data_IF_791808339341
#
_entry.id   IF_791808339341
#
_cell.length_a   1.000
_cell.length_b   1.000
_cell.length_c   1.000
_cell.angle_alpha   90.00
_cell.angle_beta   90.00
_cell.angle_gamma   90.00
#
_symmetry.space_group_name_H-M   'P 1'
#
loop_
_entity.id
_entity.type
_entity.pdbx_description
1 polymer ?
#
# COMPACT_ATOMS: atom_id res chain seq x y z
N UNK A 1 -6.78 -47.18 -32.79
CA UNK A 1 -6.95 -45.87 -33.44
C UNK A 1 -7.70 -44.83 -32.63
N UNK A 2 -7.13 -44.20 -32.14
CA UNK A 2 -7.21 -42.79 -31.58
C UNK A 2 -6.07 -41.87 -31.29
N UNK A 3 -6.17 -40.69 -31.86
CA UNK A 3 -5.07 -39.87 -32.70
C UNK A 3 -5.17 -39.21 -30.93
N UNK A 4 -3.42 -39.10 -30.54
CA UNK A 4 -4.05 -37.47 -29.29
C UNK A 4 -3.33 -36.36 -30.19
N UNK A 5 -4.24 -35.77 -29.63
CA UNK A 5 -4.68 -34.25 -30.31
C UNK A 5 -3.15 -33.29 -29.64
N UNK A 6 -2.89 -32.81 -30.42
CA UNK A 6 -2.19 -31.36 -31.07
C UNK A 6 -2.15 -30.69 -29.15
N UNK A 7 -1.36 -30.81 -28.68
CA UNK A 7 -0.99 -29.46 -27.62
C UNK A 7 0.16 -28.68 -28.20
N UNK A 8 -0.58 -27.76 -29.43
CA UNK A 8 0.38 -26.34 -29.42
C UNK A 8 1.34 -25.62 -28.69
N UNK A 9 2.79 -26.17 -28.20
CA UNK A 9 3.62 -25.57 -27.63
C UNK A 9 3.46 -24.01 -27.90
N UNK A 10 3.07 -23.13 -26.85
CA UNK A 10 3.22 -21.69 -27.10
C UNK A 10 4.60 -21.25 -26.90
N UNK A 11 5.58 -21.39 -27.65
CA UNK A 11 6.73 -20.93 -27.44
C UNK A 11 7.01 -19.77 -27.11
N UNK A 12 7.59 -19.72 -25.78
CA UNK A 12 8.08 -18.68 -24.95
C UNK A 12 9.40 -18.18 -26.34
N UNK A 13 8.80 -17.41 -26.47
CA UNK A 13 9.36 -15.77 -26.90
C UNK A 13 10.39 -15.17 -26.09
N UNK A 14 11.47 -15.69 -26.06
CA UNK A 14 12.55 -15.82 -24.73
C UNK A 14 12.83 -14.35 -25.13
N UNK A 15 13.71 -13.43 -25.16
CA UNK A 15 14.29 -12.02 -25.31
C UNK A 15 15.25 -12.20 -26.31
N UNK A 16 15.08 -12.33 -27.45
CA UNK A 16 16.29 -12.38 -28.46
C UNK A 16 17.65 -10.91 -28.25
N UNK A 17 18.47 -10.85 -27.51
CA UNK A 17 19.54 -9.80 -27.56
C UNK A 17 20.11 -10.23 -28.88
N UNK A 18 20.14 -9.61 -30.08
CA UNK A 18 21.06 -9.22 -30.91
C UNK A 18 21.79 -8.49 -30.88
N UNK A 19 22.91 -8.66 -30.06
CA UNK A 19 24.01 -7.87 -29.99
C UNK A 19 24.51 -7.85 -31.35
N UNK A 20 24.67 -7.07 -31.94
CA UNK A 20 25.02 -6.35 -33.27
C UNK A 20 24.50 -4.98 -33.89
N UNK A 21 24.21 -4.17 -33.85
CA UNK A 21 23.84 -2.89 -34.34
C UNK A 21 23.96 -1.94 -33.34
N UNK A 22 24.76 -0.88 -33.35
CA UNK A 22 24.21 0.34 -32.71
C UNK A 22 22.93 1.51 -32.59
N UNK A 23 22.84 0.85 -33.83
CA UNK A 23 21.38 1.90 -33.98
C UNK A 23 20.09 0.86 -34.33
N UNK A 24 19.93 -0.24 -33.67
CA UNK A 24 19.04 -1.25 -33.40
C UNK A 24 17.94 -0.45 -32.03
N UNK A 25 16.91 0.01 -32.44
CA UNK A 25 16.04 -0.61 -31.06
C UNK A 25 16.27 -1.45 -30.61
N UNK A 26 16.35 -1.03 -28.67
CA UNK A 26 16.48 -2.55 -28.13
C UNK A 26 14.85 -2.38 -27.48
N UNK A 27 14.00 -3.33 -27.89
CA UNK A 27 12.64 -3.16 -27.81
C UNK A 27 12.07 -4.11 -26.01
N UNK A 28 11.75 -3.91 -25.32
CA UNK A 28 11.21 -5.50 -24.37
C UNK A 28 10.09 -5.27 -24.38
N UNK A 29 9.64 -6.26 -24.50
CA UNK A 29 8.08 -6.95 -24.24
C UNK A 29 7.74 -7.02 -22.58
N UNK A 30 7.10 -5.96 -22.56
CA UNK A 30 6.32 -5.46 -20.71
C UNK A 30 4.54 -6.23 -21.33
N UNK A 31 4.48 -6.60 -20.22
CA UNK A 31 2.58 -7.25 -20.04
C UNK A 31 2.09 -6.40 -18.98
N UNK A 32 0.84 -6.03 -19.27
CA UNK A 32 0.18 -5.37 -18.30
C UNK A 32 -1.34 -5.05 -18.27
N UNK A 33 -1.51 -5.14 -16.95
CA UNK A 33 -3.06 -6.08 -17.22
C UNK A 33 -3.26 -7.38 -17.94
N UNK A 34 -1.67 -8.10 -18.33
CA UNK A 34 -2.33 -9.23 -19.67
C UNK A 34 -2.03 -8.38 -20.96
N UNK A 35 -2.02 -7.67 -21.00
CA UNK A 35 -1.73 -7.51 -22.64
C UNK A 35 -0.20 -6.50 -22.92
N UNK A 36 0.71 -7.45 -23.97
CA UNK A 36 1.33 -7.15 -24.31
C UNK A 36 1.54 -5.89 -24.77
N UNK A 37 2.93 -5.61 -24.50
CA UNK A 37 2.97 -3.86 -24.87
C UNK A 37 4.55 -4.24 -25.32
N UNK A 38 4.96 -3.58 -26.30
CA UNK A 38 6.65 -3.09 -26.71
C UNK A 38 6.53 -1.49 -26.07
N UNK A 39 8.33 -1.80 -25.40
CA UNK A 39 8.59 -0.42 -25.07
C UNK A 39 10.34 -0.65 -25.51
N UNK A 40 10.28 0.25 -26.17
CA UNK A 40 11.92 1.19 -26.62
C UNK A 40 12.41 1.55 -25.30
N UNK A 41 13.77 0.96 -25.22
CA UNK A 41 14.44 0.88 -24.11
C UNK A 41 16.01 1.56 -24.35
N UNK A 42 16.02 1.97 -25.34
CA UNK A 42 17.54 2.37 -25.88
C UNK A 42 18.19 3.42 -25.58
N UNK A 43 17.22 4.08 -24.78
CA UNK A 43 17.29 5.78 -24.15
C UNK A 43 17.28 5.25 -22.34
N UNK A 44 17.31 4.23 -21.90
CA UNK A 44 17.00 3.52 -20.46
C UNK A 44 18.19 2.90 -20.20
N UNK A 45 18.43 3.39 -18.82
CA UNK A 45 20.10 3.01 -18.50
C UNK A 45 19.49 2.40 -17.59
N UNK A 46 18.78 2.02 -16.68
CA UNK A 46 18.53 1.06 -15.23
C UNK A 46 16.48 0.62 -14.98
N UNK A 47 16.89 -0.38 -13.88
CA UNK A 47 14.93 -0.23 -14.18
C UNK A 47 14.40 0.41 -13.56
N UNK A 48 14.54 1.58 -12.47
CA UNK A 48 13.75 2.80 -12.03
C UNK A 48 13.23 4.08 -13.47
N UNK A 49 14.45 4.00 -14.29
CA UNK A 49 14.44 4.74 -15.39
C UNK A 49 13.25 3.88 -16.96
N UNK A 50 12.80 2.94 -16.52
CA UNK A 50 12.43 1.94 -17.43
C UNK A 50 10.86 2.02 -16.68
N UNK A 51 10.54 1.17 -15.07
CA UNK A 51 9.55 1.87 -14.87
C UNK A 51 9.16 2.95 -14.88
N UNK A 52 9.80 4.29 -15.03
CA UNK A 52 9.11 5.29 -15.02
C UNK A 52 8.17 5.87 -16.49
N UNK A 53 9.26 5.04 -16.99
CA UNK A 53 8.67 5.47 -18.84
C UNK A 53 7.98 4.36 -19.16
N UNK A 54 7.15 2.93 -18.34
CA UNK A 54 6.19 2.60 -18.14
C UNK A 54 5.19 3.28 -18.32
N UNK A 55 5.52 3.60 -16.63
CA UNK A 55 4.28 4.44 -16.21
C UNK A 55 3.27 5.80 -16.78
N UNK A 56 4.39 6.24 -17.66
CA UNK A 56 4.26 7.51 -18.56
C UNK A 56 3.79 7.24 -20.47
N UNK A 57 3.92 5.87 -20.52
CA UNK A 57 4.08 6.18 -22.16
C UNK A 57 2.84 4.17 -22.23
N UNK A 58 2.59 3.63 -20.88
CA UNK A 58 2.20 2.11 -21.11
C UNK A 58 1.03 1.94 -20.47
N UNK A 59 0.89 2.81 -19.32
CA UNK A 59 -0.23 2.76 -17.92
C UNK A 59 -1.50 3.64 -18.37
N UNK A 60 -2.37 2.94 -18.73
CA UNK A 60 -3.41 3.69 -18.73
C UNK A 60 -3.74 4.90 -17.86
N UNK A 61 -4.52 6.22 -18.54
CA UNK A 61 -4.19 7.15 -17.63
C UNK A 61 -5.35 7.15 -16.40
N UNK A 62 -5.29 7.54 -15.60
CA UNK A 62 -5.69 7.47 -14.63
C UNK A 62 -5.90 6.33 -13.58
N UNK A 63 -5.16 5.37 -14.21
CA UNK A 63 -4.68 3.91 -13.43
C UNK A 63 -3.20 4.07 -12.24
N UNK A 64 -2.87 3.14 -11.46
CA UNK A 64 -1.68 2.90 -10.97
C UNK A 64 -1.42 1.69 -11.19
N UNK A 65 0.00 1.55 -11.00
CA UNK A 65 0.84 0.12 -10.70
C UNK A 65 0.63 -0.38 -9.68
N UNK A 66 0.30 -1.51 -9.63
CA UNK A 66 -0.08 -2.36 -8.07
C UNK A 66 0.41 -3.44 -8.10
N UNK A 67 1.36 -3.82 -8.48
CA UNK A 67 2.00 -5.74 -8.53
C UNK A 67 3.11 -5.72 -9.32
N UNK A 68 4.52 -5.80 -9.67
CA UNK A 68 5.68 -5.60 -9.97
C UNK A 68 6.04 -6.96 -10.34
N UNK A 69 5.75 -7.70 -11.17
CA UNK A 69 6.63 -9.55 -11.66
C UNK A 69 7.50 -8.76 -12.06
N UNK A 70 9.07 -9.23 -11.77
CA UNK A 70 10.21 -8.91 -12.11
C UNK A 70 10.88 -10.73 -12.15
N UNK A 71 11.09 -11.40 -13.85
CA UNK A 71 11.84 -12.47 -13.71
C UNK A 71 10.93 -13.60 -13.06
N UNK A 72 9.20 -13.58 -13.03
CA UNK A 72 8.39 -14.30 -12.13
C UNK A 72 8.51 -14.45 -11.08
N UNK A 73 9.19 -13.47 -10.59
CA UNK A 73 8.90 -13.05 -8.76
C UNK A 73 8.30 -11.46 -8.78
N UNK A 74 7.01 -11.58 -7.94
CA UNK A 74 6.49 -10.85 -7.27
C UNK A 74 7.65 -9.73 -5.87
N UNK A 75 8.00 -8.16 -6.98
CA UNK A 75 8.92 -7.47 -6.20
C UNK A 75 7.92 -6.97 -4.67
N UNK A 76 8.39 -6.81 -3.98
CA UNK A 76 8.07 -5.83 -2.12
C UNK A 76 8.81 -4.69 -2.51
N UNK A 77 8.04 -3.46 -2.13
CA UNK A 77 7.82 -1.63 -1.86
C UNK A 77 9.60 -1.66 -1.60
N UNK A 78 10.16 -2.69 -0.74
CA UNK A 78 11.99 -2.47 -0.59
C UNK A 78 12.86 -3.04 -1.39
N UNK A 79 12.22 -4.04 -2.18
CA UNK A 79 13.04 -4.78 -3.46
C UNK A 79 12.74 -3.61 -4.79
N UNK A 80 11.79 -2.98 -5.14
CA UNK A 80 11.31 -2.11 -5.61
C UNK A 80 12.61 -1.07 -5.59
N UNK A 81 12.85 0.10 -4.89
CA UNK A 81 14.10 0.69 -4.14
C UNK A 81 15.21 -0.02 -4.64
N UNK A 82 15.52 -1.02 -3.94
CA UNK A 82 16.98 -1.89 -4.09
C UNK A 82 16.74 -2.09 -5.91
N UNK A 83 16.15 -2.67 -6.35
CA UNK A 83 16.61 -2.75 -8.01
C UNK A 83 15.96 -1.35 -8.66
N UNK A 84 15.73 -0.43 -8.33
CA UNK A 84 15.53 1.05 -9.16
C UNK A 84 17.05 1.45 -9.72
N UNK A 85 17.74 1.10 -9.50
CA UNK A 85 19.36 1.00 -9.82
C UNK A 85 19.79 -0.05 -10.72
N UNK A 86 19.72 -0.75 -10.89
CA UNK A 86 20.00 -2.02 -11.36
C UNK A 86 19.74 -2.20 -12.87
N UNK A 87 21.03 -2.67 -14.00
CA UNK A 87 21.25 -2.62 -15.36
C UNK A 87 19.53 -3.44 -15.71
N UNK A 88 19.53 -3.31 -17.08
CA UNK A 88 18.21 -4.08 -17.57
C UNK A 88 18.85 -5.75 -18.49
N UNK A 89 20.05 -5.79 -18.28
CA UNK A 89 20.69 -7.17 -18.90
C UNK A 89 19.91 -8.20 -18.54
N UNK A 90 19.68 -8.29 -17.13
CA UNK A 90 19.21 -9.53 -16.39
C UNK A 90 17.56 -9.29 -16.53
N UNK A 91 17.20 -8.42 -16.88
CA UNK A 91 15.37 -8.74 -17.14
C UNK A 91 15.27 -9.60 -18.09
N UNK A 92 14.65 -11.09 -17.79
CA UNK A 92 13.87 -11.75 -18.77
C UNK A 92 12.26 -11.58 -19.11
N UNK A 93 11.85 -11.53 -17.96
CA UNK A 93 10.70 -11.02 -18.15
C UNK A 93 10.16 -9.91 -17.23
N UNK A 94 9.11 -8.82 -17.71
CA UNK A 94 7.94 -7.66 -16.49
C UNK A 94 6.71 -8.48 -16.65
N UNK A 95 6.35 -8.48 -16.02
CA UNK A 95 4.43 -8.22 -15.71
C UNK A 95 4.22 -7.23 -14.69
N UNK A 96 3.07 -6.44 -14.82
CA UNK A 96 2.63 -4.98 -14.28
C UNK A 96 1.16 -5.91 -13.81
N UNK A 97 0.18 -5.38 -13.03
CA UNK A 97 -1.07 -5.27 -12.69
C UNK A 97 -1.40 -3.80 -11.85
N UNK A 98 -2.43 -3.19 -13.47
CA UNK A 98 -2.51 -1.93 -12.75
C UNK A 98 -4.36 -1.40 -12.33
N UNK A 99 -4.57 -0.94 -11.39
CA UNK A 99 -5.81 -0.21 -10.74
C UNK A 99 -6.42 1.00 -10.65
N UNK A 100 -7.54 1.10 -10.82
CA UNK A 100 -8.28 2.60 -10.72
C UNK A 100 -7.67 2.77 -9.03
N UNK A 101 -7.66 4.33 -9.11
CA UNK A 101 -6.60 4.27 -7.54
C UNK A 101 -7.74 4.32 -6.49
N UNK A 102 -9.58 5.01 -7.22
CA UNK A 102 -10.51 5.03 -6.70
C UNK A 102 -11.14 3.62 -6.07
N UNK A 103 -10.78 2.46 -7.02
CA UNK A 103 -11.26 1.28 -6.25
C UNK A 103 -10.22 0.30 -5.29
N UNK A 104 -8.93 1.06 -5.39
CA UNK A 104 -7.71 0.31 -4.50
C UNK A 104 -7.94 0.75 -3.33
N UNK A 105 -8.53 1.94 -3.02
CA UNK A 105 -8.89 2.95 -1.56
C UNK A 105 -10.04 2.32 -0.83
N UNK A 106 -11.04 1.90 -1.90
CA UNK A 106 -12.24 1.64 -1.53
C UNK A 106 -12.24 0.37 -0.79
N UNK A 107 -11.48 -1.15 -1.69
CA UNK A 107 -11.06 -2.27 -1.11
C UNK A 107 -10.16 -2.26 0.11
N UNK A 108 -9.09 -1.09 -0.19
CA UNK A 108 -8.13 -1.12 1.53
C UNK A 108 -9.05 -0.55 2.89
N UNK A 109 -10.03 0.39 2.17
CA UNK A 109 -10.78 0.93 3.05
C UNK A 109 -11.78 0.09 4.28
N UNK A 110 -12.36 -1.10 2.95
CA UNK A 110 -12.82 -2.15 3.27
C UNK A 110 -12.31 -3.02 4.24
N UNK A 111 -11.47 -3.53 3.97
CA UNK A 111 -10.27 -4.55 4.43
C UNK A 111 -9.92 -3.90 6.05
N UNK A 112 -9.85 -2.26 5.67
CA UNK A 112 -9.43 -1.64 7.45
C UNK A 112 -10.44 -2.43 8.31
N UNK A 113 -11.73 -1.69 8.27
CA UNK A 113 -13.05 -2.45 9.06
C UNK A 113 -12.92 -4.02 9.88
N UNK A 114 -12.50 -5.08 9.06
CA UNK A 114 -12.17 -6.13 9.69
C UNK A 114 -10.68 -5.73 10.44
N UNK A 115 -9.89 -5.19 10.23
CA UNK A 115 -8.82 -5.47 11.05
C UNK A 115 -8.48 -4.37 12.53
N UNK A 116 -9.30 -3.30 12.42
CA UNK A 116 -9.08 -1.88 13.41
C UNK A 116 -9.71 -2.83 14.34
N UNK A 117 -10.94 -3.56 14.65
CA UNK A 117 -11.22 -4.13 15.85
C UNK A 117 -9.96 -5.49 16.72
N UNK A 118 -9.48 -5.64 15.55
CA UNK A 118 -8.25 -6.93 15.92
C UNK A 118 -7.06 -6.25 16.81
N UNK A 119 -6.93 -5.08 16.01
CA UNK A 119 -5.64 -4.00 16.29
C UNK A 119 -6.06 -3.33 17.96
N UNK A 120 -6.99 -2.73 17.72
CA UNK A 120 -7.67 -2.46 19.25
C UNK A 120 -7.46 -3.14 20.12
N UNK A 121 -8.23 -4.59 20.06
CA UNK A 121 -7.69 -5.81 20.99
C UNK A 121 -6.49 -5.97 21.45
N UNK A 122 -4.95 -6.07 20.12
CA UNK A 122 -3.99 -6.39 20.25
C UNK A 122 -3.27 -5.29 21.74
N UNK A 123 -3.70 -3.86 21.28
CA UNK A 123 -3.35 -3.04 22.29
C UNK A 123 -3.62 -2.94 23.98
N UNK A 124 -4.85 -3.59 23.43
CA UNK A 124 -5.27 -4.20 25.39
C UNK A 124 -5.19 -5.20 25.87
N UNK A 125 -4.46 -5.58 24.78
CA UNK A 125 -3.54 -7.79 25.58
C UNK A 125 -2.18 -6.48 25.60
N UNK A 126 -1.49 -5.89 24.80
CA UNK A 126 -0.52 -5.08 25.24
C UNK A 126 -0.24 -4.30 26.24
N UNK A 127 -1.35 -3.73 27.20
CA UNK A 127 -1.60 -3.40 28.25
C UNK A 127 -1.70 -3.90 29.53
N UNK A 128 -2.01 -5.46 29.09
CA UNK A 128 -2.47 -6.27 30.05
C UNK A 128 -1.18 -7.02 30.79
N UNK A 129 -0.41 -7.10 29.54
CA UNK A 129 1.27 -7.31 29.60
C UNK A 129 1.89 -6.86 30.48
N UNK A 130 2.03 -5.49 30.09
CA UNK A 130 2.67 -4.93 30.69
C UNK A 130 2.31 -4.75 32.34
N UNK A 131 0.90 -4.37 32.55
CA UNK A 131 0.41 -4.36 34.23
C UNK A 131 0.91 -5.38 34.57
N UNK A 132 0.70 -6.66 34.04
CA UNK A 132 1.16 -7.83 34.66
C UNK A 132 2.94 -8.18 35.01
N UNK A 133 3.51 -6.89 34.38
CA UNK A 133 5.21 -7.25 34.66
C UNK A 133 5.69 -7.78 33.48
N UNK A 134 4.92 -8.76 32.75
CA UNK A 134 5.58 -9.32 31.50
C UNK A 134 5.84 -8.20 29.98
N UNK A 135 6.78 -7.57 30.67
CA UNK A 135 7.14 -6.35 29.83
C UNK A 135 8.17 -6.84 28.53
N UNK A 136 8.81 -7.98 28.37
CA UNK A 136 9.13 -8.87 27.44
C UNK A 136 8.40 -8.98 26.15
N UNK A 137 7.26 -9.74 26.70
CA UNK A 137 5.88 -9.74 26.00
C UNK A 137 4.72 -8.50 25.25
N UNK A 138 5.01 -7.73 26.32
CA UNK A 138 4.11 -6.58 25.92
C UNK A 138 4.98 -5.60 24.77
N UNK A 139 6.53 -5.46 24.78
CA UNK A 139 7.30 -4.74 24.30
C UNK A 139 6.69 -5.20 22.84
N UNK A 140 6.82 -6.63 22.31
CA UNK A 140 7.03 -7.44 21.77
C UNK A 140 5.43 -7.50 20.67
N UNK A 141 4.60 -7.27 21.04
CA UNK A 141 3.04 -6.75 21.01
C UNK A 141 3.00 -5.86 20.27
N UNK A 142 3.51 -4.75 21.30
CA UNK A 142 3.23 -3.51 20.70
C UNK A 142 4.17 -3.12 19.66
N UNK A 143 5.35 -3.22 19.68
CA UNK A 143 6.50 -3.32 17.77
C UNK A 143 5.46 -3.69 16.97
N UNK A 144 4.57 -5.12 17.09
CA UNK A 144 3.71 -5.67 15.85
C UNK A 144 2.44 -5.14 15.55
N UNK A 145 2.03 -4.24 16.73
CA UNK A 145 1.17 -3.30 16.60
C UNK A 145 1.24 -2.17 16.13
N UNK A 146 2.31 -1.31 16.09
CA UNK A 146 2.90 -0.13 15.60
C UNK A 146 3.51 -0.08 14.35
N UNK A 147 3.59 -1.18 13.73
CA UNK A 147 3.51 -1.88 12.31
C UNK A 147 2.51 -2.05 11.64
N UNK A 148 1.19 -2.43 12.26
CA UNK A 148 -0.56 -2.03 11.32
C UNK A 148 -0.33 -0.68 11.50
N UNK A 149 -0.19 0.03 12.75
CA UNK A 149 -0.36 1.59 12.73
C UNK A 149 0.05 2.62 11.49
N UNK A 150 1.43 2.02 11.25
CA UNK A 150 2.09 2.60 10.59
C UNK A 150 1.41 2.52 8.99
N UNK A 151 1.49 1.16 8.89
CA UNK A 151 0.41 0.79 7.22
C UNK A 151 -0.83 1.16 7.59
N UNK A 152 -1.89 1.59 8.62
CA UNK A 152 -3.18 2.17 8.54
C UNK A 152 -2.64 3.79 8.43
N UNK A 153 -1.99 4.45 8.60
CA UNK A 153 -1.57 5.65 8.50
C UNK A 153 -1.03 6.06 6.77
N UNK A 154 -0.52 5.08 6.29
CA UNK A 154 0.11 5.14 4.76
C UNK A 154 -1.05 5.13 4.11
N UNK A 155 -1.96 3.92 4.37
CA UNK A 155 -3.14 3.86 3.83
C UNK A 155 -4.62 5.52 4.16
N UNK A 156 -4.93 5.83 4.96
CA UNK A 156 -4.91 6.86 5.52
C UNK A 156 -4.49 8.13 4.19
N UNK A 157 -3.10 8.51 4.69
CA UNK A 157 -2.45 9.52 3.84
C UNK A 157 -2.60 9.39 2.53
N UNK A 158 -2.11 8.17 1.61
CA UNK A 158 -2.35 7.78 0.29
C UNK A 158 -3.78 8.24 -0.05
N UNK A 159 -4.92 7.43 0.82
CA UNK A 159 -6.30 8.28 0.20
C UNK A 159 -6.29 9.49 -0.25
N UNK A 160 -5.96 10.24 1.27
CA UNK A 160 -6.13 11.92 1.47
C UNK A 160 -4.93 12.52 -0.42
N UNK A 161 -4.50 11.82 -0.45
CA UNK A 161 -3.28 12.31 -1.63
C UNK A 161 -3.47 12.71 -2.62
N UNK A 162 -3.73 10.94 -3.37
CA UNK A 162 -3.87 10.28 -4.36
C UNK A 162 -5.43 10.76 -4.94
N UNK A 163 -6.42 10.90 -4.06
CA UNK A 163 -7.66 11.34 -4.31
C UNK A 163 -8.14 12.25 -4.03
N UNK A 164 -7.17 13.83 -3.17
CA UNK A 164 -7.03 15.00 -3.00
C UNK A 164 -8.32 14.98 -2.07
N UNK A 165 -8.85 14.45 -1.28
CA UNK A 165 -9.75 14.73 -0.68
C UNK A 165 -9.96 15.47 0.76
N UNK A 166 -10.51 16.79 1.02
CA UNK A 166 -10.58 17.56 2.23
C UNK A 166 -11.18 16.83 3.53
N UNK A 167 -9.90 16.31 4.12
CA UNK A 167 -10.28 15.81 5.66
C UNK A 167 -11.54 16.67 6.33
N UNK A 168 -11.50 17.53 6.15
CA UNK A 168 -11.87 18.69 7.23
C UNK A 168 -13.15 19.06 6.91
N UNK A 169 -14.00 18.44 5.80
CA UNK A 169 -15.22 18.65 5.00
C UNK A 169 -15.64 16.97 5.22
N UNK A 170 -14.90 16.33 5.73
CA UNK A 170 -15.72 14.88 6.35
C UNK A 170 -16.02 15.06 7.87
N UNK A 171 -17.30 15.58 7.69
CA UNK A 171 -17.92 15.61 9.35
C UNK A 171 -17.96 14.32 9.52
N UNK A 172 -17.95 14.11 11.19
CA UNK A 172 -18.41 12.75 11.92
C UNK A 172 -19.82 12.91 13.10
N UNK A 173 -20.21 12.01 13.10
CA UNK A 173 -21.61 12.19 13.88
C UNK A 173 -21.56 11.99 15.31
N UNK A 174 -20.55 11.94 15.99
CA UNK A 174 -20.48 11.98 17.25
C UNK A 174 -20.34 13.33 17.80
N UNK A 175 -20.06 14.39 17.12
CA UNK A 175 -19.67 15.59 17.82
C UNK A 175 -19.92 16.95 16.79
N UNK A 176 -20.67 17.93 17.63
CA UNK A 176 -20.70 19.18 17.08
C UNK A 176 -19.63 19.98 16.20
N UNK A 177 -18.77 19.36 15.05
CA UNK A 177 -17.62 20.02 14.74
C UNK A 177 -16.22 19.12 14.90
N UNK A 178 -16.82 18.12 14.87
CA UNK A 178 -15.71 16.94 14.72
C UNK A 178 -15.57 16.37 13.59
N UNK A 179 -14.10 15.96 13.03
CA UNK A 179 -14.04 15.82 11.48
C UNK A 179 -13.00 14.68 11.57
N UNK A 180 -12.56 13.94 10.17
CA UNK A 180 -11.86 13.33 10.21
C UNK A 180 -10.20 13.85 10.15
N UNK A 181 -10.19 15.51 10.21
CA UNK A 181 -8.66 15.63 10.18
C UNK A 181 -8.36 15.36 11.77
N UNK A 182 -9.08 15.72 12.41
CA UNK A 182 -9.18 16.22 14.06
C UNK A 182 -8.87 15.10 14.83
N UNK A 183 -9.72 13.73 13.85
CA UNK A 183 -9.40 12.37 14.24
C UNK A 183 -8.14 11.60 14.17
N UNK A 184 -6.87 12.09 12.96
CA UNK A 184 -6.02 12.02 12.47
C UNK A 184 -5.26 12.74 13.29
N UNK A 185 -5.31 13.90 13.92
CA UNK A 185 -4.19 14.44 14.57
C UNK A 185 -4.79 13.88 15.94
N UNK A 186 -5.40 13.56 16.37
CA UNK A 186 -5.44 12.64 17.56
C UNK A 186 -4.22 11.06 17.63
N UNK A 187 -4.73 10.76 16.67
CA UNK A 187 -3.82 9.28 16.30
C UNK A 187 -2.36 10.12 16.38
N UNK A 188 -2.22 10.93 15.95
CA UNK A 188 -0.30 11.28 16.07
C UNK A 188 -0.13 11.98 17.29
N UNK A 189 -0.87 12.87 18.06
CA UNK A 189 -0.87 13.17 19.11
C UNK A 189 -0.57 11.66 20.49
N UNK A 190 -1.19 10.61 20.52
CA UNK A 190 -1.11 9.68 21.18
C UNK A 190 -0.19 8.82 20.50
N UNK A 191 -0.22 8.39 19.39
CA UNK A 191 1.17 7.62 19.00
C UNK A 191 2.55 8.57 19.78
N UNK A 192 2.65 9.68 19.59
CA UNK A 192 3.82 10.65 20.45
C UNK A 192 4.00 10.64 21.76
N UNK A 193 2.65 10.34 22.74
CA UNK A 193 2.74 10.08 24.06
C UNK A 193 2.91 9.06 24.38
N UNK A 194 2.54 7.96 23.56
CA UNK A 194 3.30 6.33 23.67
C UNK A 194 4.27 6.11 23.74
N UNK A 195 5.07 6.96 22.47
CA UNK A 195 6.75 6.79 22.71
C UNK A 195 7.11 7.43 23.61
N UNK A 196 6.47 8.45 24.11
CA UNK A 196 7.57 9.53 25.19
C UNK A 196 7.59 8.56 26.47
N UNK A 197 5.92 7.68 26.48
CA UNK A 197 5.80 6.96 27.66
C UNK A 197 6.68 5.74 27.97
N UNK A 198 6.89 5.35 26.46
CA UNK A 198 8.00 4.09 26.52
C UNK A 198 9.51 4.38 26.56
N UNK A 199 9.88 5.68 25.74
CA UNK A 199 10.82 6.17 26.41
C UNK A 199 11.79 6.99 27.51
N UNK A 200 10.51 7.10 28.19
CA UNK A 200 10.97 7.44 29.68
C UNK A 200 10.36 5.98 30.87
N UNK A 201 10.34 4.63 30.36
CA UNK A 201 10.32 3.75 30.91
C UNK A 201 8.67 3.63 31.78
N UNK A 202 8.03 4.51 31.62
CA UNK A 202 6.55 4.95 32.65
C UNK A 202 5.74 3.66 32.07
N UNK A 203 5.55 2.23 32.66
CA UNK A 203 4.99 1.31 32.27
C UNK A 203 3.44 1.68 32.62
N UNK A 204 3.15 2.37 33.39
CA UNK A 204 1.47 2.20 33.55
C UNK A 204 1.06 3.34 32.74
N UNK A 205 1.46 4.28 32.57
CA UNK A 205 1.23 5.49 31.94
C UNK A 205 1.02 4.56 30.35
N UNK A 206 1.93 3.91 30.18
CA UNK A 206 1.82 3.52 28.46
C UNK A 206 1.20 2.65 28.60
N UNK A 207 0.39 1.66 29.43
CA UNK A 207 -0.33 1.01 29.38
C UNK A 207 -2.17 1.46 29.51
N UNK A 208 -1.52 2.51 30.31
CA UNK A 208 -3.09 3.27 30.61
C UNK A 208 -3.57 4.33 28.87
N UNK A 209 -2.28 4.56 28.80
CA UNK A 209 -2.71 5.30 27.14
C UNK A 209 -2.82 4.16 26.00
N UNK A 210 -2.48 2.97 26.03
CA UNK A 210 -2.71 2.17 25.20
C UNK A 210 -4.25 1.83 25.36
N UNK A 211 -4.53 1.35 26.78
CA UNK A 211 -6.18 0.80 26.88
C UNK A 211 -7.15 1.86 26.97
N UNK A 212 -7.07 2.95 27.39
CA UNK A 212 -8.42 3.77 27.46
C UNK A 212 -8.46 4.94 26.51
N UNK A 213 -6.89 5.31 25.68
CA UNK A 213 -7.12 5.88 24.64
C UNK A 213 -6.96 5.70 23.43
N UNK A 214 -5.85 4.58 23.17
CA UNK A 214 -5.50 4.49 21.81
C UNK A 214 -6.51 3.36 21.28
N UNK A 215 -6.60 2.17 22.11
CA UNK A 215 -8.19 1.07 21.67
C UNK A 215 -9.14 2.14 21.39
N UNK A 216 -9.80 2.98 22.05
CA UNK A 216 -10.91 3.51 22.20
C UNK A 216 -10.66 4.32 20.45
N UNK A 217 -9.40 5.03 20.40
CA UNK A 217 -9.70 5.71 19.15
C UNK A 217 -9.88 5.00 18.13
N UNK A 218 -9.25 3.76 17.95
CA UNK A 218 -9.23 2.92 16.58
C UNK A 218 -10.58 2.66 16.67
N UNK A 219 -11.61 2.07 17.54
CA UNK A 219 -13.09 2.14 17.67
C UNK A 219 -13.91 3.43 16.83
N UNK A 220 -13.47 4.47 17.10
CA UNK A 220 -13.74 5.87 16.39
C UNK A 220 -13.45 5.51 15.07
N UNK A 221 -11.84 5.52 14.76
CA UNK A 221 -11.79 5.01 13.23
C UNK A 221 -12.61 4.06 12.73
N UNK A 222 -13.01 2.79 13.31
CA UNK A 222 -14.18 2.28 12.62
C UNK A 222 -15.37 2.95 12.13
N UNK A 223 -15.59 3.66 12.88
CA UNK A 223 -17.17 4.56 13.03
C UNK A 223 -17.43 5.41 12.09
N UNK A 224 -15.75 5.58 11.98
CA UNK A 224 -15.64 7.13 10.80
C UNK A 224 -14.85 6.55 9.48
N UNK A 225 -14.58 5.19 9.00
CA UNK A 225 -14.43 4.80 7.96
C UNK A 225 -15.76 5.11 6.89
N UNK A 226 -16.65 4.60 7.27
CA UNK A 226 -17.88 5.02 6.41
C UNK A 226 -18.02 6.43 5.60
N UNK A 227 -17.74 7.37 6.51
CA UNK A 227 -17.90 8.70 6.03
C UNK A 227 -16.82 9.05 4.77
N UNK A 228 -15.62 8.02 5.21
CA UNK A 228 -14.59 8.64 4.14
C UNK A 228 -14.82 7.57 2.78
N UNK A 229 -15.02 6.61 3.16
CA UNK A 229 -16.14 5.95 1.84
C UNK A 229 -16.79 6.45 1.02
N UNK A 230 -18.06 7.34 1.53
CA UNK A 230 -18.76 8.10 1.07
C UNK A 230 -17.85 9.28 0.25
N UNK A 231 -17.18 9.79 0.80
CA UNK A 231 -16.56 10.68 0.27
C UNK A 231 -15.17 10.31 -0.88
N UNK A 232 -14.62 8.86 -1.02
CA UNK A 232 -14.36 8.87 -1.78
C UNK A 232 -14.96 8.56 -2.91
N UNK A 233 -16.01 7.97 -3.14
CA UNK A 233 -17.31 7.49 -4.06
C UNK A 233 -18.05 8.96 -4.76
N UNK A 234 -18.00 10.02 -3.47
CA UNK A 234 -18.44 11.41 -4.01
C UNK A 234 -17.63 12.00 -4.81
N UNK A 235 -16.43 11.97 -4.41
CA UNK A 235 -15.09 12.74 -5.39
C UNK A 235 -15.04 12.41 -6.87
N UNK A 236 -15.65 10.67 -6.94
CA UNK A 236 -14.96 10.17 -8.01
C UNK A 236 -16.44 10.39 -9.21
N UNK A 237 -17.55 10.86 -8.37
CA UNK A 237 -18.91 10.87 -9.29
C UNK A 237 -18.88 12.53 -10.16
N UNK A 238 -17.98 13.51 -9.77
CA UNK A 238 -17.95 14.69 -9.83
C UNK A 238 -16.60 14.63 -10.91
N UNK A 239 -15.37 14.08 -10.90
CA UNK A 239 -14.77 13.60 -12.10
C UNK A 239 -15.36 12.90 -13.07
N UNK A 240 -16.15 12.33 -12.98
CA UNK A 240 -16.92 11.73 -14.58
C UNK A 240 -18.03 12.73 -15.19
N UNK A 241 -18.24 13.95 -14.39
CA UNK A 241 -18.94 14.61 -15.21
C UNK A 241 -18.94 15.84 -15.64
#
# INVERSE_FOLDING_TARGET
MNNPTNFKETKERTIAMNVENPDKEKILVVMIDSIEHDLDISDVGNFGEMMRKIELELVPDGRVVTTIILNEEALSEEQEELYAGFGLDDIASLRLTTEEPVQLALQSLSDTIDYLPVLADSFEKTAKQIRSGDLLKGMALLQESLELIQSFNLLIDGVRKVLMIDFYQIKLESDEGDNFANLNMRLKELADQILAAAQSEEWLDLADLLEYEFSPLLYRYLGAIPFLVEAVEGNNRDKVN
#
